data_IF_380885609540
#
_entry.id   IF_380885609540
#
_cell.length_a   1.000
_cell.length_b   1.000
_cell.length_c   1.000
_cell.angle_alpha   90.00
_cell.angle_beta   90.00
_cell.angle_gamma   90.00
#
_symmetry.space_group_name_H-M   'P 1'
#
loop_
_entity.id
_entity.type
_entity.pdbx_description
1 polymer ?
#
# COMPACT_ATOMS: atom_id res chain seq x y z
N UNK A 1 3.92 8.04 -12.45
CA UNK A 1 3.91 6.82 -12.60
C UNK A 1 5.08 6.10 -12.55
N UNK A 2 6.30 6.30 -13.90
CA UNK A 2 7.05 6.10 -14.23
C UNK A 2 8.58 5.82 -12.27
N UNK A 3 8.12 6.83 -11.33
CA UNK A 3 8.90 6.47 -10.26
C UNK A 3 8.67 5.34 -9.20
N UNK A 4 7.13 4.43 -9.60
CA UNK A 4 6.74 3.59 -9.21
C UNK A 4 8.16 2.20 -9.91
N UNK A 5 8.48 2.71 -11.01
CA UNK A 5 9.79 1.43 -11.25
C UNK A 5 10.75 1.08 -10.18
N UNK A 6 11.09 1.85 -9.44
CA UNK A 6 11.87 1.88 -8.26
C UNK A 6 11.57 2.22 -7.04
N UNK A 7 9.97 1.80 -7.14
CA UNK A 7 9.50 1.73 -5.16
C UNK A 7 8.88 -0.20 -5.37
N UNK A 8 9.63 -0.63 -4.44
CA UNK A 8 9.63 -2.22 -3.94
C UNK A 8 8.07 -2.51 -3.18
N UNK A 9 7.32 -3.38 -3.35
CA UNK A 9 6.36 -3.78 -2.23
C UNK A 9 7.27 -4.11 -0.92
N UNK A 10 8.18 -3.50 -0.65
CA UNK A 10 8.81 -3.54 1.12
C UNK A 10 10.14 -4.47 0.92
N UNK A 11 10.28 -4.76 2.09
CA UNK A 11 11.65 -5.17 2.23
C UNK A 11 11.56 -7.17 2.40
N UNK A 12 10.44 -7.49 1.84
CA UNK A 12 9.96 -8.95 1.20
C UNK A 12 11.40 -9.42 0.65
N UNK A 13 11.94 -8.93 -0.47
CA UNK A 13 12.86 -9.05 -1.40
C UNK A 13 14.25 -9.78 -0.58
N UNK A 14 14.66 -9.36 1.02
CA UNK A 14 15.87 -9.73 1.43
C UNK A 14 15.14 -11.02 2.21
N UNK A 15 14.43 -11.25 2.16
CA UNK A 15 14.14 -12.97 2.52
C UNK A 15 13.39 -14.15 1.34
N UNK A 16 13.19 -13.47 0.12
CA UNK A 16 12.25 -14.09 -0.81
C UNK A 16 13.12 -13.23 -1.79
N UNK A 17 15.03 -13.85 -2.30
CA UNK A 17 15.39 -13.03 -3.65
C UNK A 17 14.60 -12.91 -4.74
N UNK A 18 13.59 -13.59 -5.46
CA UNK A 18 12.65 -13.23 -6.54
C UNK A 18 11.24 -12.34 -6.21
N UNK A 19 11.08 -11.75 -4.95
CA UNK A 19 10.42 -10.30 -4.86
C UNK A 19 10.55 -9.31 -4.87
N UNK A 20 10.97 -9.19 -6.23
CA UNK A 20 11.59 -8.08 -6.67
C UNK A 20 10.65 -7.08 -7.19
N UNK A 21 9.78 -7.40 -7.64
CA UNK A 21 8.53 -6.41 -8.71
C UNK A 21 8.11 -5.29 -7.96
N UNK A 22 7.70 -4.45 -8.53
CA UNK A 22 7.67 -2.99 -7.96
C UNK A 22 6.37 -2.69 -8.15
N UNK A 23 5.86 -1.80 -7.33
CA UNK A 23 4.43 -1.05 -7.53
C UNK A 23 4.22 -0.91 -9.02
N UNK A 24 4.98 -0.43 -9.60
CA UNK A 24 4.68 -0.37 -11.03
C UNK A 24 4.05 -1.26 -11.92
N UNK A 25 4.82 -2.15 -11.88
CA UNK A 25 4.55 -3.44 -12.65
C UNK A 25 2.78 -4.11 -11.89
N UNK A 26 2.79 -3.69 -10.45
CA UNK A 26 1.12 -4.23 -9.64
C UNK A 26 0.39 -3.36 -10.26
N UNK A 27 0.65 -2.17 -10.72
CA UNK A 27 -0.71 -1.15 -11.12
C UNK A 27 -1.21 -1.31 -12.43
N UNK A 28 0.13 -2.03 -13.21
CA UNK A 28 -0.36 -2.06 -14.42
C UNK A 28 -1.26 -3.25 -14.57
N UNK A 29 -1.14 -4.65 -13.81
CA UNK A 29 -1.46 -5.56 -13.48
C UNK A 29 -2.99 -5.76 -12.88
N UNK A 30 -3.26 -4.55 -11.72
CA UNK A 30 -4.54 -3.82 -11.30
C UNK A 30 -5.07 -3.37 -12.20
N UNK A 31 -4.68 -2.51 -13.70
CA UNK A 31 -5.65 -2.09 -14.37
C UNK A 31 -5.78 -3.24 -15.30
N UNK A 32 -4.94 -4.55 -16.01
CA UNK A 32 -5.45 -5.22 -16.68
C UNK A 32 -6.56 -6.00 -16.08
N UNK A 33 -6.71 -6.39 -14.91
CA UNK A 33 -7.34 -7.42 -14.09
C UNK A 33 -9.31 -6.21 -14.17
N UNK A 34 -8.75 -4.96 -14.23
CA UNK A 34 -9.41 -4.23 -14.44
C UNK A 34 -10.51 -4.09 -15.27
N UNK A 35 -9.79 -4.29 -16.27
CA UNK A 35 -10.64 -4.02 -17.79
C UNK A 35 -11.29 -5.77 -17.85
N UNK A 36 -10.62 -6.72 -17.63
CA UNK A 36 -11.42 -7.95 -17.73
C UNK A 36 -12.90 -7.76 -16.66
N UNK A 37 -12.86 -7.27 -15.83
CA UNK A 37 -14.12 -6.85 -14.79
C UNK A 37 -15.16 -5.94 -15.69
N UNK A 38 -14.28 -4.90 -16.27
CA UNK A 38 -15.56 -3.65 -17.30
C UNK A 38 -15.63 -4.78 -18.28
N UNK A 39 -15.14 -5.36 -19.24
CA UNK A 39 -15.71 -6.07 -19.85
C UNK A 39 -16.88 -6.87 -19.72
N UNK A 40 -16.67 -7.74 -19.04
CA UNK A 40 -17.58 -8.69 -18.41
C UNK A 40 -18.99 -7.47 -17.70
N UNK A 41 -18.74 -6.24 -17.34
CA UNK A 41 -19.78 -5.89 -16.86
C UNK A 41 -20.44 -5.19 -18.15
N UNK A 42 -19.89 -4.36 -19.25
CA UNK A 42 -20.37 -3.95 -20.14
C UNK A 42 -20.77 -4.86 -21.27
N UNK A 43 -21.09 -6.09 -20.91
CA UNK A 43 -21.87 -7.15 -21.68
C UNK A 43 -23.43 -6.96 -21.46
N UNK A 44 -23.41 -6.68 -19.99
CA UNK A 44 -25.07 -6.57 -19.89
C UNK A 44 -25.41 -5.03 -19.77
N UNK A 45 -25.94 -4.69 -21.01
CA UNK A 45 -26.23 -3.50 -21.55
C UNK A 45 -27.02 -2.85 -20.08
N UNK A 46 -27.80 -3.35 -19.62
CA UNK A 46 -28.67 -2.74 -18.37
C UNK A 46 -28.11 -1.90 -17.18
N UNK A 47 -26.64 -2.54 -17.23
CA UNK A 47 -25.52 -1.53 -16.35
C UNK A 47 -25.13 -0.35 -16.59
N UNK A 48 -25.69 -0.16 -18.07
CA UNK A 48 -24.88 1.57 -19.06
C UNK A 48 -23.58 1.67 -18.53
N UNK A 49 -22.79 0.77 -18.83
CA UNK A 49 -21.54 1.18 -18.55
C UNK A 49 -20.69 1.83 -19.64
N UNK A 50 -20.55 2.76 -19.35
CA UNK A 50 -19.70 3.96 -20.90
C UNK A 50 -18.26 3.55 -20.94
N UNK A 51 -18.06 3.90 -22.41
CA UNK A 51 -16.57 4.20 -22.38
C UNK A 51 -15.79 5.13 -21.59
N UNK A 52 -16.19 6.34 -21.55
CA UNK A 52 -16.00 7.22 -19.94
C UNK A 52 -15.79 6.16 -18.38
N UNK A 53 -16.79 4.93 -18.23
CA UNK A 53 -16.87 4.82 -17.15
C UNK A 53 -15.77 3.60 -17.38
N UNK A 54 -15.55 3.02 -17.99
CA UNK A 54 -14.08 2.51 -18.43
C UNK A 54 -12.96 3.14 -18.65
N UNK A 55 -12.93 4.39 -19.25
CA UNK A 55 -11.71 5.14 -18.99
C UNK A 55 -11.02 5.49 -17.60
N UNK A 56 -12.00 6.30 -16.72
CA UNK A 56 -11.82 6.28 -15.63
C UNK A 56 -11.52 5.62 -14.78
N UNK A 57 -12.39 4.12 -14.46
CA UNK A 57 -12.44 3.36 -13.83
C UNK A 57 -10.79 2.61 -14.07
N UNK A 58 -10.16 2.39 -15.38
CA UNK A 58 -8.79 2.16 -15.49
C UNK A 58 -7.83 2.89 -15.15
N UNK A 59 -8.02 4.51 -15.11
CA UNK A 59 -6.87 5.31 -14.71
C UNK A 59 -7.08 5.17 -13.09
N UNK A 60 -8.58 4.91 -11.86
CA UNK A 60 -8.48 4.66 -10.86
C UNK A 60 -7.31 3.37 -10.57
N UNK A 61 -7.39 2.54 -11.15
CA UNK A 61 -6.48 1.13 -11.19
C UNK A 61 -5.31 1.67 -11.66
N UNK A 62 -4.94 2.57 -12.71
CA UNK A 62 -3.58 2.04 -12.56
C UNK A 62 -2.79 3.23 -12.00
N UNK A 63 -3.66 4.05 -11.40
CA UNK A 63 -2.70 5.46 -10.41
C UNK A 63 -3.22 5.00 -9.06
N UNK A 64 -4.06 4.16 -8.32
CA UNK A 64 -4.40 3.72 -6.96
C UNK A 64 -3.07 4.52 -5.80
N UNK A 65 -1.87 3.39 -6.29
CA UNK A 65 -0.92 3.45 -5.85
C UNK A 65 0.47 4.37 -5.93
N UNK A 66 -0.10 5.16 -6.66
CA UNK A 66 1.48 6.70 -7.29
C UNK A 66 2.00 6.97 -5.74
N UNK A 67 0.63 7.13 -4.70
CA UNK A 67 1.47 7.85 -3.15
C UNK A 67 2.32 7.40 -2.58
N UNK A 68 2.43 6.04 -2.74
CA UNK A 68 3.53 4.86 -1.81
C UNK A 68 4.85 5.84 -1.81
N UNK A 69 5.65 5.90 -0.66
CA UNK A 69 6.80 6.68 -0.54
C UNK A 69 7.62 5.51 -0.91
N UNK A 70 9.63 5.54 -0.66
CA UNK A 70 10.67 4.80 -0.78
C UNK A 70 10.06 3.32 0.68
N UNK A 71 10.50 2.19 -0.16
CA UNK A 71 9.85 1.13 0.63
C UNK A 71 8.00 1.50 1.56
N UNK A 72 7.56 1.77 0.22
CA UNK A 72 5.86 1.06 0.63
C UNK A 72 5.40 1.77 2.09
N UNK A 73 4.59 0.69 2.66
CA UNK A 73 3.89 0.79 4.14
C UNK A 73 5.34 1.09 5.19
N UNK A 74 5.93 0.66 4.67
CA UNK A 74 7.60 1.07 5.70
C UNK A 74 7.50 2.69 6.25
N UNK A 75 7.06 3.33 5.25
CA UNK A 75 6.79 5.04 5.37
C UNK A 75 6.08 6.05 5.62
N UNK A 76 4.89 5.40 5.09
CA UNK A 76 3.56 5.83 5.66
C UNK A 76 3.34 5.24 7.19
N UNK A 77 3.61 3.95 7.56
CA UNK A 77 3.68 3.21 8.76
C UNK A 77 4.76 3.36 10.52
N UNK A 78 5.55 2.16 10.23
CA UNK A 78 6.84 2.11 11.40
C UNK A 78 7.08 3.86 11.28
N UNK A 79 8.16 4.32 10.13
CA UNK A 79 8.88 5.40 10.00
C UNK A 79 8.10 6.65 10.29
N UNK A 80 7.15 7.10 10.06
CA UNK A 80 6.18 8.32 10.68
C UNK A 80 5.60 7.92 11.48
N UNK A 81 5.37 6.90 12.37
CA UNK A 81 5.01 6.11 13.82
C UNK A 81 5.95 7.05 14.66
N UNK A 82 7.23 6.57 14.76
CA UNK A 82 8.62 6.75 15.42
C UNK A 82 9.12 7.95 15.43
N UNK A 83 8.51 8.60 14.33
CA UNK A 83 8.71 10.63 14.40
C UNK A 83 7.84 11.02 14.79
N UNK A 84 6.67 10.23 15.58
CA UNK A 84 5.28 10.77 16.10
C UNK A 84 4.37 11.45 15.09
N UNK A 85 4.27 10.61 13.94
CA UNK A 85 3.52 11.60 12.33
C UNK A 85 2.74 10.63 12.08
N UNK A 86 2.14 9.77 12.70
CA UNK A 86 1.71 8.79 12.09
C UNK A 86 0.26 9.19 11.55
N UNK A 87 -0.44 9.12 10.43
CA UNK A 87 -1.07 9.86 9.95
C UNK A 87 -1.26 11.34 8.73
N UNK A 88 -0.04 11.35 9.47
CA UNK A 88 0.10 12.91 9.03
C UNK A 88 0.20 12.28 6.81
N UNK A 89 0.71 11.44 6.74
CA UNK A 89 0.64 10.99 4.97
C UNK A 89 0.09 9.59 5.42
N UNK A 90 -0.81 9.26 4.51
CA UNK A 90 -1.34 7.81 3.69
C UNK A 90 -0.95 7.82 2.21
N UNK A 91 -0.40 6.90 1.99
CA UNK A 91 -0.59 6.70 0.62
C UNK A 91 -1.66 6.87 -0.39
N UNK A 92 -2.66 6.52 0.15
CA UNK A 92 -4.00 6.86 -0.44
C UNK A 92 -4.25 8.78 -0.52
N UNK A 93 -4.06 9.14 0.59
CA UNK A 93 -4.24 10.69 0.59
C UNK A 93 -3.14 10.66 -0.57
N UNK A 94 -1.72 10.76 -0.25
CA UNK A 94 -0.94 11.22 -1.60
C UNK A 94 -1.02 10.60 -2.76
N UNK A 95 -1.88 9.54 -3.15
CA UNK A 95 -2.41 9.53 -4.26
C UNK A 95 -3.63 10.19 -5.15
N UNK A 96 -4.57 10.70 -4.36
CA UNK A 96 -5.20 11.70 -4.71
C UNK A 96 -4.60 12.83 -4.69
N UNK A 97 -3.61 13.46 -3.59
CA UNK A 97 -3.34 14.61 -4.36
C UNK A 97 -1.99 14.95 -5.47
N UNK A 98 -1.42 13.76 -5.71
CA UNK A 98 -0.47 13.63 -6.52
C UNK A 98 -1.42 13.74 -8.38
N UNK A 99 -2.28 12.65 -8.11
CA UNK A 99 -3.35 12.64 -9.25
C UNK A 99 -4.06 14.08 -9.58
N UNK A 100 -4.63 14.57 -8.82
CA UNK A 100 -4.61 15.99 -9.00
C UNK A 100 -3.65 16.86 -9.56
N UNK A 101 -2.57 16.76 -9.48
CA UNK A 101 -1.69 17.37 -9.83
C UNK A 101 -1.38 16.84 -11.04
N UNK A 102 -1.63 15.63 -11.74
CA UNK A 102 -1.26 14.89 -13.09
C UNK A 102 -2.11 15.85 -14.02
N UNK A 103 -3.72 15.70 -13.45
CA UNK A 103 -4.70 16.28 -14.24
C UNK A 103 -4.25 17.65 -14.32
N UNK A 104 -3.75 18.73 -13.63
CA UNK A 104 -3.73 19.60 -13.71
C UNK A 104 -2.76 19.94 -14.85
N UNK A 105 -1.93 18.99 -15.56
CA UNK A 105 -1.14 19.30 -16.69
C UNK A 105 -1.85 19.55 -18.06
N UNK A 106 -1.54 20.61 -18.78
CA UNK A 106 -2.00 20.66 -19.40
C UNK A 106 -2.13 19.79 -20.26
N UNK A 107 -1.16 19.37 -21.15
CA UNK A 107 -1.23 17.77 -22.13
C UNK A 107 -1.76 16.31 -21.46
N UNK A 108 -1.95 16.67 -20.35
CA UNK A 108 -2.53 15.53 -19.40
C UNK A 108 -4.27 15.80 -19.95
N UNK A 109 -4.46 16.94 -19.47
CA UNK A 109 -5.95 18.06 -19.85
C UNK A 109 -6.18 17.39 -21.20
N UNK A 110 -5.57 17.85 -22.25
CA UNK A 110 -6.09 18.10 -23.52
C UNK A 110 -6.14 16.44 -23.78
N UNK A 111 -5.09 15.47 -23.34
CA UNK A 111 -5.06 14.12 -24.05
C UNK A 111 -6.46 13.45 -23.05
N UNK A 112 -6.80 14.02 -21.94
CA UNK A 112 -8.02 12.84 -21.22
C UNK A 112 -9.32 13.58 -21.62
N UNK A 113 -9.27 14.84 -22.32
CA UNK A 113 -10.71 15.44 -22.32
C UNK A 113 -11.43 15.24 -24.09
N UNK A 114 -10.35 14.08 -24.59
CA UNK A 114 -10.83 13.47 -25.50
C UNK A 114 -11.40 12.57 -25.40
N UNK A 115 -11.22 11.61 -24.82
CA UNK A 115 -12.20 10.69 -23.37
C UNK A 115 -13.28 10.45 -22.39
N UNK A 116 -12.72 12.03 -22.02
CA UNK A 116 -13.39 12.07 -20.51
C UNK A 116 -14.69 13.39 -20.19
N UNK A 117 -14.85 13.55 -21.70
CA UNK A 117 -16.28 14.51 -21.48
C UNK A 117 -16.42 16.16 -22.50
N UNK A 118 -15.02 16.06 -23.46
CA UNK A 118 -14.80 17.25 -24.72
C UNK A 118 -14.62 18.34 -23.92
N UNK A 119 -15.77 18.94 -24.59
CA UNK A 119 -15.76 20.32 -24.35
C UNK A 119 -16.72 20.60 -22.97
N UNK A 120 -17.35 19.58 -22.77
CA UNK A 120 -18.42 19.91 -20.97
C UNK A 120 -17.19 20.11 -20.31
N UNK A 121 -16.83 20.75 -19.84
CA UNK A 121 -15.93 21.18 -18.36
C UNK A 121 -16.47 20.90 -17.04
N UNK A 122 -17.84 20.11 -16.86
CA UNK A 122 -18.77 19.75 -15.46
C UNK A 122 -18.49 18.59 -16.11
N UNK A 123 -18.39 17.61 -16.83
CA UNK A 123 -18.70 16.16 -16.96
C UNK A 123 -17.35 16.19 -16.59
N UNK A 124 -16.21 16.66 -17.29
CA UNK A 124 -15.04 16.84 -16.96
C UNK A 124 -14.31 16.35 -15.88
N UNK A 125 -15.00 17.58 -14.86
CA UNK A 125 -14.26 17.50 -13.28
C UNK A 125 -15.38 16.30 -12.49
N UNK A 126 -16.22 16.59 -13.13
CA UNK A 126 -16.93 14.62 -12.09
C UNK A 126 -16.53 13.85 -12.99
N UNK A 127 -16.26 13.12 -13.93
CA UNK A 127 -15.01 12.32 -14.14
C UNK A 127 -14.20 12.28 -13.79
N UNK A 128 -13.07 13.29 -13.65
CA UNK A 128 -11.84 13.41 -12.79
C UNK A 128 -12.36 13.03 -11.51
N UNK A 129 -13.38 13.49 -10.17
CA UNK A 129 -13.50 13.55 -9.20
C UNK A 129 -13.95 11.99 -9.00
N UNK A 130 -14.76 11.43 -9.62
CA UNK A 130 -14.83 9.83 -9.92
C UNK A 130 -13.56 8.61 -9.93
N UNK A 131 -12.82 9.25 -10.66
CA UNK A 131 -11.60 8.60 -9.96
C UNK A 131 -10.23 8.54 -8.69
N UNK A 132 -11.07 9.79 -8.51
CA UNK A 132 -10.55 9.92 -7.25
C UNK A 132 -11.03 9.49 -5.91
N UNK A 133 -12.20 9.58 -6.16
CA UNK A 133 -13.28 8.40 -4.99
C UNK A 133 -13.04 6.79 -5.30
N UNK A 134 -12.86 6.45 -6.75
CA UNK A 134 -12.42 5.28 -6.63
C UNK A 134 -10.99 4.68 -6.10
N UNK A 135 -10.03 5.21 -5.76
CA UNK A 135 -8.94 5.36 -5.50
C UNK A 135 -8.99 5.68 -3.67
N UNK A 136 -9.33 6.68 -3.49
CA UNK A 136 -9.79 6.84 -2.00
C UNK A 136 -11.30 6.92 -1.48
N UNK A 137 -11.49 5.79 -1.52
CA UNK A 137 -13.16 5.90 -1.57
C UNK A 137 -13.56 6.39 -0.02
N UNK A 138 -15.15 7.14 0.40
CA UNK A 138 -15.67 7.81 1.37
C UNK A 138 -15.73 6.54 2.52
N UNK A 139 -15.71 6.59 3.41
CA UNK A 139 -15.41 5.26 4.39
C UNK A 139 -17.33 5.50 4.83
N UNK A 140 -18.44 5.97 4.06
CA UNK A 140 -19.80 6.01 4.14
C UNK A 140 -20.36 6.52 2.43
N UNK A 141 -20.69 5.49 1.70
CA UNK A 141 -21.37 6.10 0.83
C UNK A 141 -22.93 6.69 0.46
N UNK A 142 -23.18 6.57 1.79
CA UNK A 142 -24.70 6.48 2.09
C UNK A 142 -24.66 7.52 3.45
N UNK A 143 -25.56 8.94 3.05
CA UNK A 143 -25.33 9.94 4.34
C UNK A 143 -26.46 9.13 5.31
N UNK A 144 -26.48 10.15 6.76
CA UNK A 144 -27.10 9.82 7.54
C UNK A 144 -29.23 9.94 7.03
N UNK A 145 -29.25 10.64 5.93
CA UNK A 145 -30.64 10.58 5.52
C UNK A 145 -30.87 9.55 4.59
N UNK A 146 -30.06 8.44 4.31
CA UNK A 146 -29.89 7.97 2.68
C UNK A 146 -29.22 8.37 1.66
N UNK A 147 -29.16 9.34 1.60
CA UNK A 147 -28.35 10.34 0.85
C UNK A 147 -27.45 9.80 0.27
N UNK A 148 -26.97 9.50 -1.69
CA UNK A 148 -25.71 9.13 -1.89
C UNK A 148 -25.22 10.57 -2.16
N UNK A 149 -23.82 9.80 -1.29
CA UNK A 149 -22.84 10.85 -1.22
C UNK A 149 -21.30 10.88 -2.28
N UNK A 150 -21.65 10.17 -2.83
CA UNK A 150 -20.32 10.04 -4.31
C UNK A 150 -21.31 11.63 -5.26
N UNK A 151 -20.10 12.36 -6.11
CA UNK A 151 -20.65 12.90 -6.83
C UNK A 151 -19.88 12.57 -7.98
N UNK A 152 -18.99 11.75 -8.45
CA UNK A 152 -18.29 11.00 -9.38
C UNK A 152 -19.75 10.39 -10.09
N UNK A 153 -20.40 9.43 -9.78
CA UNK A 153 -21.23 8.86 -10.25
C UNK A 153 -22.62 8.87 -9.50
N UNK A 154 -23.64 8.73 -9.84
CA UNK A 154 -25.20 8.33 -9.63
C UNK A 154 -25.23 7.09 -8.79
N UNK A 155 -26.39 6.46 -7.69
CA UNK A 155 -26.63 5.75 -7.27
C UNK A 155 -26.58 4.70 -8.06
N UNK A 156 -27.11 4.37 -8.94
CA UNK A 156 -27.20 3.51 -10.03
C UNK A 156 -26.08 2.47 -10.85
N UNK A 157 -25.08 3.06 -10.46
CA UNK A 157 -23.11 3.61 -10.79
C UNK A 157 -22.54 3.10 -10.17
N UNK A 158 -23.22 2.57 -8.76
CA UNK A 158 -22.49 2.35 -7.32
C UNK A 158 -21.88 1.19 -7.01
N UNK A 159 -22.03 -0.02 -8.35
CA UNK A 159 -20.97 -1.01 -8.33
C UNK A 159 -19.43 -0.73 -8.84
N UNK A 160 -19.97 0.55 -9.60
CA UNK A 160 -18.44 0.82 -10.06
C UNK A 160 -17.08 1.08 -9.13
N UNK A 161 -17.89 1.14 -8.03
CA UNK A 161 -16.74 1.63 -6.56
C UNK A 161 -16.49 0.42 -5.77
N UNK A 162 -16.81 -0.98 -6.57
CA UNK A 162 -16.48 -2.03 -5.75
C UNK A 162 -15.44 -2.72 -6.88
N UNK A 163 -14.74 -1.85 -7.44
CA UNK A 163 -13.99 -2.40 -8.59
C UNK A 163 -12.60 -2.27 -7.77
N UNK A 164 -12.35 -1.28 -8.10
CA UNK A 164 -10.43 -0.76 -7.32
C UNK A 164 -10.14 -0.53 -5.89
N UNK A 165 -10.71 -0.06 -5.17
CA UNK A 165 -10.76 0.20 -3.62
C UNK A 165 -11.97 -0.31 -3.10
N UNK A 166 -12.42 -1.27 -2.08
CA UNK A 166 -13.69 -1.72 -1.98
C UNK A 166 -13.81 -1.49 -0.61
N UNK A 167 -14.52 -0.59 -0.25
CA UNK A 167 -14.81 0.07 1.24
C UNK A 167 -15.41 -1.37 1.99
N UNK A 168 -16.58 -1.89 1.33
CA UNK A 168 -17.68 -2.66 1.77
C UNK A 168 -17.34 -4.28 2.16
N UNK A 169 -16.54 -5.38 1.77
CA UNK A 169 -15.78 -6.15 1.57
C UNK A 169 -14.58 -6.73 1.21
N UNK A 170 -14.02 -5.58 0.75
CA UNK A 170 -12.86 -5.94 0.82
C UNK A 170 -12.02 -6.66 -0.68
N UNK A 171 -13.38 -6.72 -1.52
CA UNK A 171 -13.04 -7.68 -2.34
C UNK A 171 -12.71 -6.97 -4.32
N UNK A 172 -11.71 -6.35 -4.27
CA UNK A 172 -11.03 -5.92 -5.60
C UNK A 172 -10.55 -6.10 -6.29
N UNK A 173 -9.78 -5.58 -7.29
CA UNK A 173 -8.38 -5.92 -8.53
C UNK A 173 -7.70 -5.97 -8.11
N UNK A 174 -7.35 -4.55 -7.04
CA UNK A 174 -6.39 -5.02 -6.13
C UNK A 174 -5.87 -6.00 -5.85
N UNK A 175 -6.58 -6.42 -4.38
CA UNK A 175 -6.42 -7.79 -4.26
C UNK A 175 -6.34 -8.99 -5.07
N UNK A 176 -7.21 -8.81 -6.36
CA UNK A 176 -6.93 -10.00 -6.96
C UNK A 176 -5.20 -10.22 -7.74
N UNK A 177 -4.86 -8.72 -7.88
CA UNK A 177 -3.28 -8.69 -8.54
C UNK A 177 -2.40 -9.34 -7.34
N UNK A 178 -2.13 -8.41 -6.62
CA UNK A 178 -0.96 -8.61 -5.32
C UNK A 178 -1.12 -9.70 -4.92
N UNK A 179 -2.41 -10.76 -4.50
CA UNK A 179 -1.88 -11.77 -4.20
C UNK A 179 -1.55 -12.89 -5.33
N UNK A 180 -1.74 -12.70 -6.28
CA UNK A 180 -1.53 -13.90 -7.53
C UNK A 180 -0.02 -13.50 -7.46
N UNK A 181 0.58 -12.46 -8.11
CA UNK A 181 1.90 -11.79 -8.35
C UNK A 181 2.36 -12.04 -6.52
N UNK A 182 2.05 -11.98 -5.85
CA UNK A 182 3.53 -11.83 -4.86
C UNK A 182 3.83 -13.62 -4.31
N UNK A 183 2.21 -14.24 -4.32
CA UNK A 183 2.37 -15.80 -4.21
C UNK A 183 3.63 -16.43 -5.48
N UNK A 184 3.46 -15.80 -6.98
CA UNK A 184 4.50 -15.80 -7.94
C UNK A 184 5.80 -15.48 -7.40
N UNK A 185 6.07 -14.37 -7.06
CA UNK A 185 7.21 -13.95 -6.87
C UNK A 185 7.82 -14.10 -5.90
N UNK A 186 7.19 -14.48 -4.66
CA UNK A 186 8.02 -15.27 -3.39
C UNK A 186 7.98 -17.02 -3.66
N UNK A 187 7.61 -17.51 -4.94
CA UNK A 187 7.43 -18.99 -4.75
C UNK A 187 6.66 -19.68 -4.06
N UNK A 188 5.26 -18.97 -3.56
CA UNK A 188 4.50 -19.39 -2.52
C UNK A 188 3.41 -20.09 -2.80
N UNK A 189 2.87 -21.04 -2.68
CA UNK A 189 1.66 -22.41 -3.71
C UNK A 189 0.70 -21.31 -2.81
N UNK A 190 -0.41 -21.02 -3.43
CA UNK A 190 -1.54 -20.53 -3.19
C UNK A 190 -3.14 -21.16 -4.00
N UNK A 191 -4.11 -21.28 -3.53
CA UNK A 191 -4.99 -22.55 -3.90
C UNK A 191 -5.70 -21.09 -4.81
N UNK A 192 -5.33 -20.16 -4.48
CA UNK A 192 -6.23 -19.22 -5.87
C UNK A 192 -5.14 -18.97 -6.95
N UNK A 193 -5.59 -19.48 -8.00
CA UNK A 193 -4.85 -19.02 -9.26
C UNK A 193 -5.65 -18.48 -10.53
N UNK A 194 -4.70 -18.14 -11.62
CA UNK A 194 -5.78 -17.21 -12.37
C UNK A 194 -6.89 -17.88 -13.17
N UNK A 195 -6.86 -19.07 -13.23
CA UNK A 195 -8.12 -19.76 -13.87
C UNK A 195 -9.25 -19.67 -12.64
N UNK A 196 -9.04 -19.36 -11.67
CA UNK A 196 -9.57 -18.83 -10.21
C UNK A 196 -10.49 -17.79 -10.21
N UNK A 197 -9.10 -16.83 -10.68
CA UNK A 197 -10.01 -15.35 -11.31
C UNK A 197 -10.62 -15.37 -11.81
N UNK A 198 -10.46 -16.01 -13.51
CA UNK A 198 -11.15 -15.72 -14.38
C UNK A 198 -12.95 -16.19 -14.61
N UNK A 199 -12.66 -17.56 -13.31
CA UNK A 199 -14.30 -18.09 -13.04
C UNK A 199 -14.82 -17.24 -12.20
N UNK A 200 -14.12 -16.58 -11.49
CA UNK A 200 -15.04 -15.36 -10.68
C UNK A 200 -15.21 -14.31 -11.37
N UNK A 201 -14.22 -13.61 -11.95
CA UNK A 201 -14.85 -12.22 -12.99
C UNK A 201 -15.73 -12.81 -13.95
N UNK A 202 -15.57 -14.29 -14.54
CA UNK A 202 -16.91 -14.55 -15.79
C UNK A 202 -17.99 -15.03 -14.73
N UNK A 203 -18.17 -15.25 -13.47
CA UNK A 203 -19.68 -15.41 -12.78
C UNK A 203 -20.36 -14.25 -12.21
N UNK A 204 -19.51 -12.95 -12.15
CA UNK A 204 -19.80 -11.76 -11.53
C UNK A 204 -21.63 -11.24 -12.07
N UNK A 205 -22.21 -10.39 -11.34
CA UNK A 205 -23.28 -10.10 -11.51
C UNK A 205 -23.39 -8.77 -10.56
N UNK A 206 -24.35 -7.50 -10.60
CA UNK A 206 -24.64 -6.51 -10.30
C UNK A 206 -26.28 -6.48 -9.54
N UNK A 207 -26.19 -6.57 -8.69
CA UNK A 207 -27.45 -6.92 -7.96
C UNK A 207 -27.96 -5.64 -6.83
N UNK A 208 -28.83 -5.47 -6.73
CA UNK A 208 -29.50 -4.60 -5.18
C UNK A 208 -28.94 -5.76 -3.94
N UNK A 209 -28.44 -4.81 -3.38
CA UNK A 209 -27.45 -5.22 -1.78
C UNK A 209 -28.75 -5.03 -0.44
N UNK A 210 -29.54 -5.52 -0.34
CA UNK A 210 -30.54 -5.52 0.33
C UNK A 210 -30.16 -4.53 1.76
N UNK A 211 -29.04 -5.27 2.05
CA UNK A 211 -28.44 -4.32 3.39
C UNK A 211 -28.09 -2.94 3.60
N UNK A 212 -27.27 -2.71 2.09
CA UNK A 212 -26.86 -1.23 1.73
C UNK A 212 -27.32 -0.55 0.97
N UNK A 213 -28.41 -0.96 0.15
CA UNK A 213 -29.90 -0.33 -0.49
C UNK A 213 -29.54 0.03 -1.76
N UNK A 214 -28.04 -0.66 -2.32
CA UNK A 214 -27.17 0.11 -3.36
C UNK A 214 -27.01 -1.05 -4.06
N UNK A 215 -26.47 -0.66 -5.17
CA UNK A 215 -26.56 -1.57 -6.49
C UNK A 215 -24.88 -2.24 -6.36
N UNK A 216 -24.35 -3.62 -6.30
CA UNK A 216 -22.99 -4.04 -6.05
C UNK A 216 -23.06 -4.98 -7.14
N UNK A 217 -21.53 -5.11 -7.08
CA UNK A 217 -20.84 -6.72 -7.81
C UNK A 217 -21.25 -7.75 -6.65
N UNK A 218 -21.73 -8.95 -7.08
CA UNK A 218 -22.30 -9.86 -6.79
C UNK A 218 -21.63 -10.98 -7.12
N UNK A 219 -21.05 -11.94 -6.69
CA UNK A 219 -20.30 -13.34 -7.26
C UNK A 219 -21.40 -14.67 -7.02
N UNK A 220 -21.29 -15.24 -7.88
CA UNK A 220 -22.56 -16.49 -8.02
C UNK A 220 -21.99 -17.38 -7.23
N UNK A 221 -23.03 -17.70 -6.80
CA UNK A 221 -22.59 -19.13 -4.87
C UNK A 221 -21.63 -20.16 -5.81
N UNK A 222 -21.48 -20.80 -6.88
CA UNK A 222 -20.61 -21.77 -7.21
C UNK A 222 -19.71 -21.58 -7.16
N UNK A 223 -18.87 -19.86 -6.94
CA UNK A 223 -17.77 -19.58 -7.19
C UNK A 223 -17.25 -18.99 -5.89
N UNK A 224 -17.87 -19.58 -4.65
CA UNK A 224 -17.86 -19.34 -3.07
C UNK A 224 -16.41 -19.77 -2.72
N UNK A 225 -16.08 -21.52 -2.93
CA UNK A 225 -14.96 -21.43 -2.78
C UNK A 225 -13.51 -20.99 -3.19
N UNK A 226 -13.59 -20.61 -4.38
CA UNK A 226 -12.52 -19.47 -5.12
C UNK A 226 -12.61 -18.14 -4.46
N UNK A 227 -13.53 -17.55 -3.90
CA UNK A 227 -13.32 -16.32 -2.91
C UNK A 227 -12.75 -16.81 -1.57
N UNK A 228 -13.04 -18.14 -0.79
CA UNK A 228 -12.34 -18.07 0.59
C UNK A 228 -11.29 -18.52 0.01
N UNK A 229 -10.53 -19.30 -1.14
CA UNK A 229 -9.40 -19.86 -1.72
C UNK A 229 -8.60 -18.09 -1.24
N UNK A 230 -9.19 -17.32 -2.08
CA UNK A 230 -8.83 -16.16 -1.90
C UNK A 230 -8.32 -15.48 -0.58
N UNK A 231 -9.16 -15.17 -0.03
CA UNK A 231 -8.81 -15.21 1.59
C UNK A 231 -8.27 -16.07 2.50
N UNK A 232 -8.15 -16.97 2.32
CA UNK A 232 -7.02 -18.29 2.46
C UNK A 232 -5.63 -17.44 2.26
N UNK A 233 -5.65 -17.30 1.11
CA UNK A 233 -3.93 -17.27 0.21
C UNK A 233 -3.89 -15.80 0.88
N UNK A 234 -4.63 -14.40 1.23
CA UNK A 234 -4.29 -13.67 1.67
C UNK A 234 -3.88 -13.62 3.02
N UNK A 235 -4.48 -14.65 3.68
CA UNK A 235 -3.92 -14.96 5.26
C UNK A 235 -2.83 -15.66 4.92
N UNK A 236 -2.38 -16.57 4.36
CA UNK A 236 -1.34 -17.26 4.33
C UNK A 236 0.11 -16.45 4.14
N UNK A 237 -0.28 -15.30 3.12
CA UNK A 237 0.93 -14.51 2.39
C UNK A 237 0.98 -13.44 3.42
N UNK A 238 0.20 -13.01 4.61
CA UNK A 238 0.57 -12.11 5.44
C UNK A 238 1.52 -12.89 6.62
N UNK A 239 1.13 -13.91 7.18
CA UNK A 239 1.63 -15.32 8.01
C UNK A 239 3.19 -15.54 7.40
N UNK A 240 3.67 -15.46 6.05
CA UNK A 240 4.61 -16.78 5.40
C UNK A 240 5.53 -15.33 5.36
N UNK A 241 5.12 -14.69 4.25
CA UNK A 241 5.38 -13.57 3.60
C UNK A 241 5.70 -12.34 4.34
N UNK A 242 4.96 -11.76 4.27
CA UNK A 242 4.86 -10.01 4.57
C UNK A 242 5.26 -9.90 6.30
N UNK A 243 5.10 -10.79 6.80
CA UNK A 243 5.06 -10.84 8.37
C UNK A 243 5.96 -11.52 8.72
N UNK A 244 6.87 -12.34 7.93
CA UNK A 244 8.12 -13.24 8.09
C UNK A 244 8.68 -12.97 8.87
N UNK A 245 9.68 -13.13 10.26
CA UNK A 245 9.74 -12.17 11.48
C UNK A 245 11.23 -11.83 10.71
N UNK A 246 12.19 -12.38 9.52
CA UNK A 246 13.36 -11.93 9.26
C UNK A 246 12.99 -10.49 8.12
N UNK A 247 11.88 -10.74 7.55
CA UNK A 247 11.37 -9.07 6.68
C UNK A 247 10.87 -8.25 7.97
N UNK A 248 10.39 -8.73 9.25
CA UNK A 248 10.07 -7.79 10.19
C UNK A 248 11.28 -7.46 11.05
N UNK A 249 12.23 -7.86 11.44
CA UNK A 249 12.96 -7.45 11.58
C UNK A 249 14.14 -6.37 10.73
N UNK A 250 14.20 -6.72 9.58
CA UNK A 250 14.71 -5.78 8.32
C UNK A 250 14.36 -4.74 8.22
N UNK A 251 13.02 -4.68 8.30
CA UNK A 251 11.63 -3.22 7.99
C UNK A 251 12.15 -2.22 9.58
N UNK A 252 12.02 -3.16 10.91
CA UNK A 252 12.85 -2.37 12.03
C UNK A 252 14.19 -1.67 12.11
N UNK A 253 15.17 -2.36 11.59
CA UNK A 253 16.58 -1.99 11.00
C UNK A 253 16.61 -1.05 10.05
N UNK A 254 16.39 -1.16 8.54
CA UNK A 254 15.47 0.30 8.24
C UNK A 254 14.92 0.91 8.49
N UNK A 255 13.72 1.32 9.60
CA UNK A 255 13.25 2.25 9.98
C UNK A 255 14.41 2.90 10.84
N UNK A 256 14.99 2.24 11.70
CA UNK A 256 16.34 2.57 12.36
C UNK A 256 17.54 3.60 11.85
N UNK A 257 17.92 3.17 10.18
CA UNK A 257 18.92 3.50 9.51
C UNK A 257 17.85 4.78 9.06
N UNK A 258 16.33 5.08 8.79
CA UNK A 258 16.23 6.08 8.32
C UNK A 258 15.68 7.23 9.53
N UNK A 259 15.13 6.73 10.70
CA UNK A 259 15.82 7.52 12.14
C UNK A 259 17.15 8.00 12.30
N UNK A 260 17.88 7.40 12.33
CA UNK A 260 19.21 7.96 12.44
C UNK A 260 20.12 8.85 11.27
N UNK A 261 19.53 8.38 10.37
CA UNK A 261 20.05 9.70 8.43
C UNK A 261 18.37 10.85 8.69
N UNK A 262 17.37 10.54 9.29
CA UNK A 262 16.65 11.85 9.45
C UNK A 262 17.17 13.18 9.23
N UNK A 263 17.54 13.53 10.32
CA UNK A 263 18.32 15.03 10.75
C UNK A 263 19.67 15.58 9.72
N UNK A 264 20.09 14.67 8.87
CA UNK A 264 21.20 14.48 8.06
C UNK A 264 20.97 15.18 6.89
N UNK A 265 20.26 13.91 6.13
CA UNK A 265 19.23 13.62 5.01
C UNK A 265 18.49 14.59 4.42
N UNK A 266 18.62 15.83 3.73
CA UNK A 266 17.65 16.50 3.28
C UNK A 266 17.67 16.34 1.69
N UNK A 267 16.60 16.44 0.97
CA UNK A 267 15.99 17.00 -0.29
C UNK A 267 15.68 17.96 -0.30
N UNK A 268 16.23 18.78 -2.05
CA UNK A 268 16.37 19.58 -2.31
C UNK A 268 15.23 20.02 -3.27
N UNK A 269 14.41 20.63 -3.10
CA UNK A 269 13.25 20.83 -4.22
C UNK A 269 14.05 22.44 -5.61
N UNK A 270 13.54 22.46 -6.14
CA UNK A 270 13.68 23.79 -7.53
C UNK A 270 13.86 25.29 -6.99
N UNK A 271 13.39 25.43 -5.86
CA UNK A 271 13.39 26.52 -5.09
C UNK A 271 14.35 26.88 -4.39
N UNK A 272 14.87 25.79 -3.55
CA UNK A 272 16.56 25.45 -2.60
C UNK A 272 16.06 25.67 -1.29
N UNK A 273 14.66 25.14 -1.13
CA UNK A 273 14.30 24.80 0.06
C UNK A 273 14.37 23.02 0.20
N UNK A 274 14.79 22.99 1.72
CA UNK A 274 15.12 21.30 1.69
C UNK A 274 14.16 21.18 2.82
N UNK A 275 14.21 19.43 2.42
CA UNK A 275 13.11 18.77 2.95
C UNK A 275 13.99 17.56 3.62
N UNK A 276 13.44 17.27 4.68
CA UNK A 276 13.80 15.72 5.35
C UNK A 276 12.66 15.23 4.96
N UNK A 277 13.40 13.75 5.01
CA UNK A 277 12.87 11.85 4.20
C UNK A 277 11.47 11.93 5.18
N UNK A 278 11.18 12.57 6.22
CA UNK A 278 9.74 12.28 6.55
C UNK A 278 9.00 13.93 6.28
N UNK A 279 9.49 14.33 5.12
CA UNK A 279 8.53 15.54 5.30
C UNK A 279 8.72 15.64 3.82
N UNK A 280 9.39 14.87 2.51
CA UNK A 280 8.96 14.57 1.48
C UNK A 280 7.94 14.78 0.63
N UNK A 281 7.04 14.52 1.15
CA UNK A 281 5.32 14.65 0.52
C UNK A 281 5.23 15.80 0.77
N UNK A 282 5.53 17.14 1.62
CA UNK A 282 4.66 18.86 1.53
C UNK A 282 5.59 18.88 0.00
N UNK A 283 6.51 18.74 -0.70
CA UNK A 283 6.62 18.85 -2.11
C UNK A 283 6.96 17.68 -3.09
N UNK A 284 5.32 17.57 -4.06
CA UNK A 284 5.63 16.51 -4.81
C UNK A 284 6.80 16.26 -5.68
N UNK A 285 7.10 17.79 -6.16
CA UNK A 285 8.93 17.44 -7.12
C UNK A 285 9.80 16.53 -6.69
N UNK A 286 10.17 16.73 -4.94
CA UNK A 286 10.58 16.10 -4.39
C UNK A 286 10.14 14.92 -3.73
N UNK A 287 9.17 15.22 -3.25
CA UNK A 287 8.20 13.35 -3.32
C UNK A 287 8.75 12.21 -4.39
N UNK A 288 8.16 12.81 -5.84
CA UNK A 288 8.56 12.31 -7.34
C UNK A 288 10.13 11.87 -7.50
N UNK A 289 10.87 12.28 -6.73
CA UNK A 289 12.42 12.11 -6.98
C UNK A 289 12.46 11.31 -5.95
N UNK A 290 12.33 10.80 -4.84
CA UNK A 290 12.55 9.86 -3.96
C UNK A 290 11.96 8.71 -3.94
N UNK A 291 12.55 7.40 -4.01
CA UNK A 291 12.24 6.26 -4.26
C UNK A 291 13.47 5.49 -3.35
N UNK A 292 13.24 3.65 -3.40
CA UNK A 292 14.11 2.93 -2.79
C UNK A 292 15.76 3.29 -2.84
N UNK A 293 15.99 3.65 -3.31
CA UNK A 293 17.59 4.16 -3.90
C UNK A 293 17.81 4.99 -2.58
N UNK A 294 16.79 5.82 -1.79
CA UNK A 294 17.12 6.28 -0.42
C UNK A 294 18.01 5.47 0.74
N UNK A 295 18.20 3.94 0.72
CA UNK A 295 18.77 3.14 0.97
C UNK A 295 20.78 3.42 0.32
N UNK A 296 20.49 3.26 -0.82
CA UNK A 296 21.75 3.43 -1.48
C UNK A 296 22.36 4.61 -0.88
N UNK A 297 21.49 5.67 -1.12
CA UNK A 297 22.10 7.08 -0.58
C UNK A 297 22.89 7.04 0.53
N UNK A 298 22.04 6.63 1.38
CA UNK A 298 22.96 6.77 2.95
C UNK A 298 23.76 5.64 3.23
N UNK A 299 24.03 4.50 2.47
CA UNK A 299 24.89 3.80 2.73
C UNK A 299 25.86 3.88 1.77
N UNK A 300 25.93 4.68 0.59
CA UNK A 300 27.02 5.27 -0.24
C UNK A 300 27.93 6.56 0.49
N UNK A 301 27.01 7.04 1.11
CA UNK A 301 27.40 8.33 1.55
C UNK A 301 28.70 8.02 2.78
N UNK A 302 29.81 9.39 2.65
CA UNK A 302 30.83 9.61 3.08
C UNK A 302 30.90 10.86 4.06
N UNK A 303 29.53 10.79 4.48
CA UNK A 303 29.07 12.06 5.80
C UNK A 303 29.56 11.39 7.21
N UNK A 304 29.88 12.19 7.89
CA UNK A 304 30.46 11.34 9.58
C UNK A 304 29.05 11.03 9.94
N UNK A 305 27.97 12.22 9.83
CA UNK A 305 26.68 11.66 10.95
C UNK A 305 25.59 10.83 10.08
N UNK A 306 25.76 10.47 9.17
CA UNK A 306 25.22 9.22 7.96
C UNK A 306 25.65 7.78 9.34
N UNK A 307 26.96 7.95 9.84
CA UNK A 307 27.32 6.47 10.43
C UNK A 307 26.86 5.64 11.09
N UNK A 308 25.72 6.14 12.00
CA UNK A 308 25.04 5.36 12.55
C UNK A 308 23.63 4.31 11.26
N UNK A 309 22.96 5.68 10.91
CA UNK A 309 22.83 4.81 9.88
C UNK A 309 23.10 4.03 8.51
N UNK A 310 24.15 4.38 8.50
CA UNK A 310 25.21 3.12 7.74
C UNK A 310 25.41 2.35 8.32
N UNK A 311 25.72 2.07 9.63
CA UNK A 311 26.38 0.63 10.23
C UNK A 311 24.93 0.24 10.47
N UNK A 312 23.49 -0.02 10.89
CA UNK A 312 22.42 -0.31 10.24
C UNK A 312 22.34 -1.24 9.40
N UNK A 313 22.72 -0.29 7.92
CA UNK A 313 22.20 -0.92 6.48
C UNK A 313 23.24 -2.11 6.37
N UNK A 314 24.57 -2.03 7.03
CA UNK A 314 25.53 -2.35 7.07
C UNK A 314 25.41 -4.21 7.72
N UNK A 315 24.42 -3.36 8.81
CA UNK A 315 24.71 -5.23 9.41
C UNK A 315 23.34 -5.74 8.74
N UNK A 316 22.60 -5.03 8.04
CA UNK A 316 21.40 -5.75 7.25
C UNK A 316 22.05 -6.62 5.65
N UNK A 317 23.29 -6.15 5.46
CA UNK A 317 24.22 -6.57 3.99
C UNK A 317 24.91 -7.70 4.89
N UNK A 318 25.58 -7.56 5.73
CA UNK A 318 26.03 -8.83 6.48
C UNK A 318 26.09 -9.75 7.08
N UNK A 319 23.96 -9.36 7.28
CA UNK A 319 23.14 -10.13 7.68
C UNK A 319 23.78 -10.78 9.76
N UNK A 320 24.02 -9.28 9.97
CA UNK A 320 24.18 -9.13 11.50
C UNK A 320 22.64 -8.75 11.86
N UNK A 321 21.82 -9.58 12.12
CA UNK A 321 20.23 -8.91 12.31
C UNK A 321 20.16 -9.65 13.75
N UNK A 322 19.15 -8.76 14.35
CA UNK A 322 18.90 -8.60 15.46
C UNK A 322 18.17 -10.28 15.69
N UNK A 323 18.15 -10.83 17.35
CA UNK A 323 17.61 -12.06 17.65
C UNK A 323 16.42 -11.99 17.91
N UNK A 324 15.32 -12.91 17.18
CA UNK A 324 14.10 -12.98 17.91
C UNK A 324 14.02 -13.85 19.07
N UNK A 325 13.57 -13.13 20.33
CA UNK A 325 13.79 -13.61 21.31
C UNK A 325 12.37 -14.35 21.68
N UNK A 326 10.96 -13.54 21.45
CA UNK A 326 9.79 -14.63 21.77
C UNK A 326 9.37 -14.19 20.64
N UNK A 327 8.07 -15.32 20.35
CA UNK A 327 6.54 -14.85 20.05
C UNK A 327 5.69 -15.18 20.26
N UNK A 328 4.16 -14.98 20.34
CA UNK A 328 3.07 -15.68 21.42
C UNK A 328 2.15 -14.69 20.07
N UNK A 329 1.35 -16.25 19.72
CA UNK A 329 0.09 -15.86 19.22
C UNK A 329 -1.25 -15.55 20.12
N UNK A 330 -2.21 -15.19 20.00
CA UNK A 330 -2.85 -14.80 20.77
C UNK A 330 -4.53 -14.60 19.88
N UNK A 331 -5.51 -14.51 21.00
CA UNK A 331 -6.41 -14.37 20.27
C UNK A 331 -7.05 -12.94 19.76
N UNK A 332 -7.52 -12.80 18.82
CA UNK A 332 -7.76 -10.90 18.75
C UNK A 332 -8.72 -10.52 19.87
N UNK A 333 -9.64 -11.19 20.62
CA UNK A 333 -10.46 -10.64 21.65
C UNK A 333 -9.82 -10.25 22.55
N UNK A 334 -8.28 -10.27 22.68
CA UNK A 334 -7.37 -10.26 24.18
C UNK A 334 -6.71 -9.23 23.67
N UNK A 335 -6.88 -8.16 22.98
CA UNK A 335 -6.00 -7.45 22.22
C UNK A 335 -5.65 -6.29 23.56
N UNK A 336 -6.59 -6.08 24.15
CA UNK A 336 -6.33 -4.55 24.96
C UNK A 336 -5.25 -5.35 26.21
N UNK A 337 -6.06 -6.70 26.52
CA UNK A 337 -4.99 -7.37 28.08
C UNK A 337 -3.28 -7.17 27.42
N UNK A 338 -3.48 -7.42 25.75
CA UNK A 338 -2.08 -7.58 25.21
C UNK A 338 -0.98 -6.23 24.89
N UNK A 339 -1.99 -5.04 24.47
CA UNK A 339 -1.09 -3.65 25.11
C UNK A 339 -0.51 -3.73 25.94
N UNK A 340 -1.22 -4.37 27.16
CA UNK A 340 -0.29 -3.89 28.65
C UNK A 340 0.90 -5.36 28.56
N UNK A 341 -0.02 -6.19 28.38
CA UNK A 341 1.21 -7.52 28.42
C UNK A 341 2.34 -7.41 27.22
N UNK A 342 2.45 -6.64 25.85
CA UNK A 342 3.37 -5.94 25.27
C UNK A 342 4.34 -5.11 25.63
N UNK A 343 3.33 -4.30 26.61
CA UNK A 343 3.94 -3.08 27.20
C UNK A 343 4.86 -3.83 28.44
N UNK A 344 4.28 -4.45 29.29
CA UNK A 344 4.94 -5.58 29.95
C UNK A 344 6.43 -6.23 29.66
N UNK A 345 5.79 -7.15 28.39
CA UNK A 345 6.91 -7.50 27.54
C UNK A 345 7.89 -6.85 26.90
N UNK A 346 7.62 -5.69 27.05
CA UNK A 346 8.62 -4.24 26.45
C UNK A 346 9.47 -4.05 27.87
N UNK A 347 8.63 -3.74 28.50
CA UNK A 347 9.25 -3.46 29.69
C UNK A 347 10.55 -4.51 30.42
N UNK A 348 10.01 -5.73 30.36
CA UNK A 348 10.81 -6.90 30.77
C UNK A 348 11.75 -7.17 29.56
N UNK A 349 11.35 -7.19 28.61
CA UNK A 349 12.49 -6.85 27.37
C UNK A 349 14.01 -5.33 27.24
N UNK A 350 12.84 -4.61 27.86
CA UNK A 350 13.49 -3.68 28.37
C UNK A 350 15.20 -3.78 29.25
N UNK A 351 14.29 -4.18 30.92
CA UNK A 351 15.37 -5.05 31.71
C UNK A 351 15.94 -5.61 31.20
N UNK A 352 15.21 -6.54 30.85
CA UNK A 352 16.87 -7.66 29.86
C UNK A 352 17.63 -6.91 29.12
N UNK A 353 17.43 -5.99 28.30
CA UNK A 353 18.20 -5.12 27.49
C UNK A 353 19.02 -4.84 28.37
N UNK A 354 18.76 -3.70 29.76
CA UNK A 354 19.47 -3.15 30.71
C UNK A 354 20.65 -3.88 31.40
N UNK A 355 19.72 -5.44 31.94
CA UNK A 355 20.28 -6.43 32.39
C UNK A 355 21.55 -6.84 31.36
N UNK A 356 21.40 -7.66 30.20
CA UNK A 356 22.10 -8.00 29.29
C UNK A 356 23.11 -6.95 29.07
N UNK A 357 22.99 -5.41 28.64
CA UNK A 357 23.91 -4.22 28.59
C UNK A 357 25.03 -4.18 30.00
N UNK A 358 24.30 -4.14 30.91
CA UNK A 358 24.82 -3.95 32.22
C UNK A 358 25.85 -5.22 32.62
N UNK A 359 25.52 -6.88 31.54
CA UNK A 359 26.37 -7.98 31.83
C UNK A 359 27.69 -7.37 30.77
N UNK A 360 27.02 -7.10 29.42
CA UNK A 360 27.93 -7.05 28.49
C UNK A 360 28.68 -6.38 28.05
N UNK A 361 29.18 -5.31 29.29
CA UNK A 361 30.01 -4.45 29.71
C UNK A 361 31.08 -5.20 29.90
N UNK A 362 30.88 -6.47 29.96
CA UNK A 362 32.36 -7.04 30.77
C UNK A 362 32.67 -8.10 29.79
N UNK A 363 32.20 -7.86 28.03
CA UNK A 363 32.04 -8.68 27.15
C UNK A 363 32.18 -7.91 25.97
N UNK A 364 32.20 -6.80 25.80
CA UNK A 364 32.44 -6.03 24.85
C UNK A 364 31.08 -5.96 23.61
N UNK A 365 29.63 -6.15 24.05
CA UNK A 365 28.51 -5.93 23.18
C UNK A 365 28.32 -4.65 23.73
N UNK A 366 26.97 -3.92 22.58
CA UNK A 366 26.90 -2.39 23.14
C UNK A 366 25.51 -2.25 22.96
N UNK A 367 24.71 -1.26 23.26
CA UNK A 367 23.25 -0.92 23.40
C UNK A 367 22.48 -1.10 21.77
N UNK A 368 23.34 -0.91 20.92
CA UNK A 368 22.85 -1.19 19.21
C UNK A 368 22.65 -2.94 19.58
N UNK A 369 22.79 -3.65 19.96
CA UNK A 369 23.06 -4.90 19.42
C UNK A 369 21.69 -5.67 20.08
N UNK A 370 21.06 -5.26 20.95
CA UNK A 370 19.93 -5.62 21.86
C UNK A 370 18.27 -4.84 21.67
N UNK A 371 17.57 -5.78 20.96
CA UNK A 371 16.16 -5.14 20.12
C UNK A 371 15.17 -6.04 20.51
N UNK A 372 14.53 -4.92 20.90
CA UNK A 372 12.68 -5.65 21.74
C UNK A 372 11.84 -5.32 20.02
N UNK A 373 11.16 -6.03 20.07
CA UNK A 373 9.92 -5.72 18.65
C UNK A 373 8.86 -6.17 19.58
#
# INVERSE_FOLDING_TARGET
>A
LQRLRNVKMGSVHYVFPSATHTRFSHCLGTCHITQLVLERLKADASLDVTSEDVVCVSIAALCHDIGHGPYSHLYDGPFMAALGRKGEWTHEMGSKALLRRVFCNPKVETALREYLGGSDDERYKRNLEFIIEMISPLEKMLGPAGEWLPVGRPIAKSFLYDIVSNVHDGLDVDKFDYILRDAKMSGFGIRFNEDSLLRVINSIRVLPCPRLGIRRICFASKTADELLALSDSRHVLHARVYQHKTVILIDAMIVKAFIAAEPFLSFRNKKGENFPLSKIFEDYDVFCSIDDSVLQMISSSTHPDLEKARGYLQDIAERNLARRVAYVECSPNQNEKLRDIGKQCYKVAQHIQEQLVEESKTQGVTDDDVYVI
#
